data_IF_943404185007
#
_entry.id   IF_943404185007
#
_cell.length_a   1.000
_cell.length_b   1.000
_cell.length_c   1.000
_cell.angle_alpha   90.00
_cell.angle_beta   90.00
_cell.angle_gamma   90.00
#
_symmetry.space_group_name_H-M   'P 1'
#
loop_
_entity.id
_entity.type
_entity.pdbx_description
1 polymer ?
#
# COMPACT_ATOMS: atom_id res chain seq x y z
N UNK A 1 -55.75 5.22 1.85
CA UNK A 1 -56.87 4.31 1.63
C UNK A 1 -56.82 2.75 1.56
N UNK A 2 -57.29 1.97 2.35
CA UNK A 2 -57.90 0.63 2.73
C UNK A 2 -56.63 -0.64 2.26
N UNK A 3 -56.64 -1.45 3.21
CA UNK A 3 -57.40 -3.25 3.54
C UNK A 3 -57.02 -4.03 2.59
N UNK A 4 -57.29 -4.90 3.30
CA UNK A 4 -56.74 -5.67 4.44
C UNK A 4 -57.18 -7.34 3.55
N UNK A 5 -56.55 -8.31 5.15
CA UNK A 5 -57.06 -9.59 4.96
C UNK A 5 -55.83 -10.82 4.72
N UNK A 6 -54.92 -11.17 5.47
CA UNK A 6 -55.28 -12.17 6.42
C UNK A 6 -55.45 -13.75 6.26
N UNK A 7 -54.44 -14.04 6.91
CA UNK A 7 -54.69 -15.79 7.46
C UNK A 7 -53.65 -16.33 8.68
N UNK A 8 -53.94 -16.52 9.22
CA UNK A 8 -53.08 -16.49 10.69
C UNK A 8 -53.05 -18.11 10.78
N UNK A 9 -52.03 -18.60 11.82
CA UNK A 9 -51.87 -19.93 13.06
C UNK A 9 -51.55 -19.23 13.82
N UNK A 10 -52.20 -19.70 15.06
CA UNK A 10 -52.09 -19.72 16.49
C UNK A 10 -52.26 -20.73 17.20
N UNK A 11 -51.60 -20.82 18.39
CA UNK A 11 -51.80 -21.58 19.70
C UNK A 11 -51.24 -22.57 19.84
N UNK A 12 -51.01 -22.70 21.04
CA UNK A 12 -51.32 -22.34 22.39
C UNK A 12 -50.40 -22.45 23.62
N UNK A 13 -50.58 -21.54 25.15
CA UNK A 13 -49.90 -20.94 25.97
C UNK A 13 -50.31 -21.93 27.15
N UNK A 14 -49.48 -22.32 28.11
CA UNK A 14 -49.15 -23.12 29.39
C UNK A 14 -50.25 -23.90 29.60
N UNK A 15 -50.04 -24.42 31.20
CA UNK A 15 -49.51 -24.43 32.48
C UNK A 15 -48.68 -24.99 33.39
N UNK A 16 -47.92 -24.27 34.29
CA UNK A 16 -47.72 -24.16 35.48
C UNK A 16 -47.12 -25.55 36.33
N UNK A 17 -46.47 -25.27 37.13
CA UNK A 17 -46.25 -26.80 38.27
C UNK A 17 -47.35 -26.86 39.45
N UNK A 18 -47.44 -27.75 39.79
CA UNK A 18 -48.04 -27.75 41.21
C UNK A 18 -47.12 -28.80 42.49
N UNK A 19 -47.01 -28.52 43.88
CA UNK A 19 -46.05 -29.33 44.56
C UNK A 19 -47.02 -30.36 45.09
N UNK A 20 -46.31 -31.37 46.17
CA UNK A 20 -47.05 -32.38 46.75
C UNK A 20 -48.84 -31.61 47.47
N UNK A 21 -49.22 -32.57 47.91
CA UNK A 21 -50.04 -33.12 49.42
C UNK A 21 -50.66 -34.33 48.50
N UNK A 22 -50.14 -35.32 49.38
CA UNK A 22 -50.68 -36.25 50.77
C UNK A 22 -52.43 -36.67 51.06
N UNK A 23 -52.58 -37.85 51.46
CA UNK A 23 -53.55 -38.81 52.45
C UNK A 23 -54.56 -39.82 51.47
N UNK A 24 -54.64 -40.75 52.00
CA UNK A 24 -54.58 -41.30 53.07
C UNK A 24 -55.24 -43.25 52.16
N UNK A 25 -55.07 -43.86 52.71
CA UNK A 25 -55.65 -45.05 53.29
C UNK A 25 -55.44 -46.77 53.67
N UNK A 26 -54.87 -46.97 54.14
CA UNK A 26 -54.70 -48.08 55.17
C UNK A 26 -55.14 -49.79 54.44
N UNK A 27 -53.69 -50.85 54.21
CA UNK A 27 -53.60 -51.97 55.43
C UNK A 27 -53.10 -52.83 55.43
N UNK A 28 -51.99 -53.01 56.19
CA UNK A 28 -51.35 -54.30 56.81
C UNK A 28 -52.17 -55.57 56.72
N UNK A 29 -51.74 -56.94 57.10
CA UNK A 29 -49.90 -57.47 56.79
C UNK A 29 -49.74 -58.84 56.25
N UNK A 30 -48.70 -59.14 56.08
CA UNK A 30 -48.08 -60.16 56.59
C UNK A 30 -46.53 -60.22 55.89
N UNK A 31 -45.69 -60.35 56.39
CA UNK A 31 -43.99 -60.90 56.45
C UNK A 31 -44.48 -62.97 56.38
N UNK A 32 -43.53 -63.20 55.72
CA UNK A 32 -42.06 -63.09 56.09
C UNK A 32 -41.08 -63.50 55.04
N UNK A 33 -39.69 -62.87 55.12
CA UNK A 33 -38.67 -63.66 54.84
C UNK A 33 -38.40 -64.27 53.89
N UNK A 34 -37.77 -63.84 52.71
CA UNK A 34 -36.62 -64.80 51.99
C UNK A 34 -35.69 -64.44 50.98
N UNK A 35 -34.01 -64.63 51.68
CA UNK A 35 -32.88 -64.08 51.32
C UNK A 35 -32.69 -64.47 49.80
N UNK A 36 -32.75 -63.95 48.57
CA UNK A 36 -32.03 -64.34 47.37
C UNK A 36 -30.48 -63.19 46.88
N UNK A 37 -29.72 -63.95 46.69
CA UNK A 37 -28.41 -63.05 46.39
C UNK A 37 -28.91 -62.34 45.16
N UNK A 38 -28.72 -60.82 45.63
CA UNK A 38 -28.99 -59.67 44.38
C UNK A 38 -28.20 -59.79 43.32
N UNK A 39 -28.31 -59.98 42.39
CA UNK A 39 -27.43 -59.78 41.48
C UNK A 39 -27.48 -58.29 41.21
N UNK A 40 -26.32 -57.61 40.94
CA UNK A 40 -26.20 -56.02 40.60
C UNK A 40 -26.64 -55.78 39.02
N UNK A 41 -27.64 -55.88 38.83
CA UNK A 41 -28.03 -55.32 37.33
C UNK A 41 -27.84 -54.01 37.33
N UNK A 42 -26.35 -53.35 37.05
CA UNK A 42 -26.06 -52.30 36.80
C UNK A 42 -27.23 -51.53 35.55
N UNK A 43 -27.75 -50.43 36.12
CA UNK A 43 -29.04 -50.00 35.49
C UNK A 43 -28.12 -49.42 33.80
N UNK A 44 -28.78 -49.97 32.48
CA UNK A 44 -28.52 -49.82 31.57
C UNK A 44 -27.84 -48.13 31.25
N UNK A 45 -29.23 -47.75 31.54
CA UNK A 45 -28.66 -46.05 31.25
C UNK A 45 -27.49 -45.80 32.03
N UNK A 46 -26.48 -46.51 33.01
CA UNK A 46 -25.56 -46.26 33.84
C UNK A 46 -24.50 -46.42 33.06
N UNK A 47 -24.33 -47.92 32.45
CA UNK A 47 -23.75 -48.53 31.54
C UNK A 47 -23.82 -47.73 29.96
N UNK A 48 -24.54 -47.40 29.36
CA UNK A 48 -24.53 -46.42 28.35
C UNK A 48 -23.65 -45.32 28.59
N UNK A 49 -24.41 -44.75 29.29
CA UNK A 49 -23.64 -43.15 30.03
C UNK A 49 -21.72 -43.35 30.24
N UNK A 50 -21.65 -44.29 31.01
CA UNK A 50 -20.35 -44.79 31.25
C UNK A 50 -18.96 -45.12 30.47
N UNK A 51 -19.74 -46.01 29.58
CA UNK A 51 -18.73 -47.14 29.03
C UNK A 51 -19.01 -46.64 27.08
N UNK A 52 -19.95 -46.18 26.87
CA UNK A 52 -20.59 -46.08 25.36
C UNK A 52 -20.65 -44.13 24.90
N UNK A 53 -20.75 -43.41 25.71
CA UNK A 53 -20.75 -42.12 25.58
C UNK A 53 -19.42 -42.01 25.49
N UNK A 54 -18.42 -42.00 26.17
CA UNK A 54 -16.72 -41.55 26.50
C UNK A 54 -16.17 -42.50 25.03
N UNK A 55 -16.44 -43.55 25.12
CA UNK A 55 -15.92 -43.88 23.88
C UNK A 55 -16.17 -43.09 22.47
N UNK A 56 -17.45 -42.74 22.09
CA UNK A 56 -18.24 -41.93 20.86
C UNK A 56 -17.51 -40.90 21.00
N UNK A 57 -17.76 -40.46 22.28
CA UNK A 57 -16.69 -38.87 22.12
C UNK A 57 -15.39 -38.47 22.05
N UNK A 58 -14.83 -38.99 23.08
CA UNK A 58 -13.35 -39.01 22.87
C UNK A 58 -12.64 -39.22 21.32
N UNK A 59 -12.85 -40.45 20.81
CA UNK A 59 -12.41 -39.94 19.03
C UNK A 59 -13.14 -38.42 18.49
N UNK A 60 -14.25 -39.01 18.36
CA UNK A 60 -14.85 -37.58 17.87
C UNK A 60 -14.04 -36.06 18.14
N UNK A 61 -13.98 -36.10 19.86
CA UNK A 61 -13.04 -34.98 19.94
C UNK A 61 -11.60 -34.14 19.69
N UNK A 62 -10.56 -35.55 19.70
CA UNK A 62 -9.36 -35.96 19.04
C UNK A 62 -9.42 -35.47 18.34
N UNK A 63 -10.61 -36.47 17.00
CA UNK A 63 -10.26 -36.04 15.44
C UNK A 63 -11.07 -34.41 15.35
N UNK A 64 -11.65 -33.88 15.88
CA UNK A 64 -11.91 -32.53 15.43
C UNK A 64 -10.97 -31.80 16.39
N UNK A 65 -10.20 -31.96 17.33
CA UNK A 65 -8.68 -31.31 17.65
C UNK A 65 -7.54 -31.45 16.51
N UNK A 66 -7.24 -32.59 16.32
CA UNK A 66 -6.43 -32.58 14.92
C UNK A 66 -6.85 -32.02 14.01
N UNK A 67 -7.68 -32.36 13.48
CA UNK A 67 -8.93 -32.00 12.13
C UNK A 67 -8.52 -30.36 12.00
N UNK A 68 -8.91 -29.35 13.09
CA UNK A 68 -8.78 -27.93 13.81
C UNK A 68 -7.02 -27.58 13.17
N UNK A 69 -6.16 -28.43 14.17
CA UNK A 69 -4.41 -28.29 13.62
C UNK A 69 -4.16 -28.31 12.54
N UNK A 70 -4.36 -29.19 11.32
CA UNK A 70 -4.30 -29.27 10.52
C UNK A 70 -4.82 -28.74 9.54
N UNK A 71 -6.18 -28.48 9.49
CA UNK A 71 -7.01 -26.52 8.81
C UNK A 71 -6.28 -25.74 9.15
N UNK A 72 -5.86 -25.08 10.59
CA UNK A 72 -5.22 -24.39 10.68
C UNK A 72 -3.83 -23.90 10.05
N UNK A 73 -2.99 -24.91 10.25
CA UNK A 73 -1.59 -25.20 9.30
C UNK A 73 -1.69 -25.65 7.57
N UNK A 74 -2.83 -25.88 7.27
CA UNK A 74 -3.21 -25.64 5.71
C UNK A 74 -3.74 -24.49 5.21
N UNK A 75 -4.48 -23.63 6.22
CA UNK A 75 -4.52 -22.24 5.74
C UNK A 75 -4.06 -21.31 6.00
N UNK A 76 -3.23 -21.59 7.39
CA UNK A 76 -1.90 -20.73 7.15
C UNK A 76 -1.31 -20.71 5.87
N UNK A 77 -0.56 -22.15 5.34
CA UNK A 77 0.04 -21.82 4.33
C UNK A 77 -0.59 -21.67 3.11
N UNK A 78 -1.83 -22.08 3.12
CA UNK A 78 -2.58 -21.22 1.68
C UNK A 78 -2.38 -19.62 1.99
N UNK A 79 -2.86 -18.70 2.71
CA UNK A 79 -2.90 -17.69 3.14
C UNK A 79 -1.21 -17.13 2.86
N UNK A 80 -0.64 -17.38 3.45
CA UNK A 80 0.74 -17.42 3.02
C UNK A 80 1.25 -17.22 1.52
N UNK A 81 0.81 -18.63 1.03
CA UNK A 81 1.25 -18.65 -0.49
C UNK A 81 -0.05 -17.46 -1.45
N UNK A 82 -0.96 -17.27 -1.09
CA UNK A 82 -1.71 -16.39 -1.55
C UNK A 82 -1.58 -15.16 -1.76
N UNK A 83 -0.96 -14.42 -0.45
CA UNK A 83 -0.37 -13.11 -0.22
C UNK A 83 0.91 -12.98 -0.62
N UNK A 84 1.96 -14.09 -1.35
CA UNK A 84 3.14 -14.42 -1.64
C UNK A 84 3.13 -13.70 -3.02
N UNK A 85 1.68 -14.45 -3.53
CA UNK A 85 1.68 -14.35 -4.59
C UNK A 85 1.08 -12.54 -5.41
N UNK A 86 -0.23 -12.74 -4.31
CA UNK A 86 -0.46 -10.72 -4.48
C UNK A 86 0.43 -9.62 -4.18
N UNK A 87 1.27 -10.13 -3.53
CA UNK A 87 2.63 -9.20 -3.38
C UNK A 87 3.45 -8.87 -4.33
N UNK A 88 3.79 -10.14 -5.45
CA UNK A 88 4.51 -10.32 -6.08
C UNK A 88 4.12 -9.12 -7.54
N UNK A 89 2.72 -9.62 -7.43
CA UNK A 89 1.73 -8.91 -8.51
C UNK A 89 1.75 -7.58 -8.06
N UNK A 90 1.28 -7.08 -7.28
CA UNK A 90 1.56 -5.48 -6.48
C UNK A 90 2.69 -5.07 -6.83
N UNK A 91 4.24 -5.79 -6.52
CA UNK A 91 5.19 -5.07 -6.99
C UNK A 91 5.71 -5.30 -8.36
N UNK A 92 5.16 -5.57 -8.50
CA UNK A 92 5.54 -5.95 -10.60
C UNK A 92 4.28 -4.73 -11.10
N UNK A 93 3.00 -4.67 -10.87
CA UNK A 93 2.36 -3.34 -11.07
C UNK A 93 3.13 -1.94 -10.57
N UNK A 94 3.64 -2.39 -9.84
CA UNK A 94 4.03 -0.50 -9.42
C UNK A 94 5.37 -0.45 -9.97
N UNK A 95 6.28 -1.43 -10.23
CA UNK A 95 7.14 -1.22 -11.00
C UNK A 95 6.99 -0.79 -12.04
N UNK A 96 5.87 -1.18 -13.26
CA UNK A 96 5.70 -1.09 -14.05
C UNK A 96 5.25 0.16 -14.30
N UNK A 97 4.49 0.92 -13.36
CA UNK A 97 4.07 2.20 -13.34
C UNK A 97 5.20 3.30 -13.56
N UNK A 98 5.87 2.79 -12.38
CA UNK A 98 7.32 3.91 -12.33
C UNK A 98 7.73 4.23 -13.34
N UNK A 99 8.46 2.68 -14.01
CA UNK A 99 8.73 2.73 -14.76
C UNK A 99 8.16 3.43 -16.06
N UNK A 100 6.74 3.77 -16.19
CA UNK A 100 6.45 4.81 -17.35
C UNK A 100 6.24 5.69 -16.60
N UNK A 101 6.29 6.16 -15.47
CA UNK A 101 6.33 7.15 -15.16
C UNK A 101 7.71 7.88 -14.65
N UNK A 102 8.78 7.41 -14.92
CA UNK A 102 10.30 7.83 -15.48
C UNK A 102 10.45 8.45 -16.90
N UNK A 103 9.74 7.51 -17.62
CA UNK A 103 9.35 8.05 -19.19
C UNK A 103 9.07 9.26 -19.39
N UNK A 104 8.26 10.03 -18.71
CA UNK A 104 7.30 11.37 -18.88
C UNK A 104 8.51 12.35 -19.00
N UNK A 105 9.17 12.70 -17.69
CA UNK A 105 9.77 13.40 -17.84
C UNK A 105 10.81 13.38 -18.43
N UNK A 106 11.40 12.14 -18.81
CA UNK A 106 12.27 11.82 -19.91
C UNK A 106 12.33 12.17 -21.24
N UNK A 107 10.85 11.89 -21.56
CA UNK A 107 10.69 12.43 -23.20
C UNK A 107 10.27 13.76 -23.32
N UNK A 108 10.08 14.55 -22.18
CA UNK A 108 9.72 15.88 -22.01
C UNK A 108 11.26 16.41 -22.03
N UNK A 109 12.36 16.29 -21.48
CA UNK A 109 13.71 16.25 -21.15
C UNK A 109 14.33 16.80 -22.91
N UNK A 110 13.64 15.11 -23.35
CA UNK A 110 14.40 14.90 -24.83
C UNK A 110 13.48 15.67 -25.85
N UNK A 111 12.58 16.18 -25.54
CA UNK A 111 11.86 16.88 -26.77
C UNK A 111 12.18 17.93 -27.27
N UNK A 112 12.04 18.37 -28.96
CA UNK A 112 12.54 19.54 -29.36
C UNK A 112 12.11 20.62 -28.87
N UNK A 113 10.95 20.72 -28.51
CA UNK A 113 9.69 22.01 -27.85
C UNK A 113 11.21 22.16 -26.50
N UNK A 114 10.64 21.49 -25.67
CA UNK A 114 11.55 22.00 -24.44
C UNK A 114 12.96 22.16 -24.33
N UNK A 115 14.08 21.22 -25.35
CA UNK A 115 15.22 22.00 -25.74
C UNK A 115 15.78 22.84 -26.42
N UNK A 116 14.66 23.58 -27.06
CA UNK A 116 14.84 24.66 -27.96
C UNK A 116 14.47 25.73 -26.85
N UNK A 117 13.57 25.66 -25.80
CA UNK A 117 12.68 26.83 -25.10
C UNK A 117 13.87 27.11 -24.13
N UNK A 118 14.82 25.87 -23.41
CA UNK A 118 15.56 25.63 -22.03
C UNK A 118 16.96 26.64 -23.09
N UNK A 119 17.46 26.56 -24.35
CA UNK A 119 18.30 27.08 -24.90
C UNK A 119 18.22 28.51 -25.22
N UNK A 120 16.66 28.77 -25.86
CA UNK A 120 16.43 29.84 -25.98
C UNK A 120 16.38 30.84 -24.47
N UNK A 121 15.78 30.43 -23.20
CA UNK A 121 15.78 30.99 -21.71
C UNK A 121 17.38 31.06 -21.64
N UNK A 122 17.98 30.25 -21.84
CA UNK A 122 19.24 30.41 -21.24
C UNK A 122 20.39 31.62 -21.75
N UNK A 123 20.04 31.63 -23.32
CA UNK A 123 20.48 33.01 -24.12
C UNK A 123 19.91 34.45 -23.33
N UNK A 124 18.35 34.17 -22.85
CA UNK A 124 17.44 35.75 -22.43
C UNK A 124 18.45 35.87 -21.12
N UNK A 125 19.22 34.82 -20.62
CA UNK A 125 19.46 34.94 -18.73
C UNK A 125 21.11 34.96 -19.11
N UNK A 126 21.23 35.06 -19.91
CA UNK A 126 22.95 35.91 -20.56
C UNK A 126 22.67 36.91 -20.42
N UNK A 127 21.88 37.62 -21.76
CA UNK A 127 21.72 38.93 -22.24
C UNK A 127 21.23 39.70 -20.67
N UNK A 128 20.45 39.20 -20.10
CA UNK A 128 19.88 40.11 -18.33
C UNK A 128 21.02 39.88 -17.19
N UNK A 129 22.61 39.17 -17.73
CA UNK A 129 23.57 38.76 -16.63
C UNK A 129 23.23 38.25 -15.78
N UNK A 130 21.50 37.81 -15.60
CA UNK A 130 20.97 36.89 -14.54
C UNK A 130 21.81 36.59 -12.99
N UNK A 131 22.44 35.19 -14.18
CA UNK A 131 24.12 34.56 -13.60
C UNK A 131 24.67 35.57 -12.45
N UNK A 132 24.99 36.46 -12.77
CA UNK A 132 25.43 37.11 -11.54
C UNK A 132 25.15 38.44 -10.87
N UNK A 133 24.06 38.39 -10.67
CA UNK A 133 23.44 39.04 -9.88
C UNK A 133 22.86 37.83 -8.62
N UNK A 134 23.00 38.60 -7.79
CA UNK A 134 22.52 38.39 -6.21
C UNK A 134 20.80 37.71 -5.95
N UNK A 135 20.92 36.24 -5.73
CA UNK A 135 19.62 35.18 -5.78
C UNK A 135 18.66 36.50 -5.22
N UNK A 136 18.62 36.92 -4.36
CA UNK A 136 17.55 37.35 -3.88
C UNK A 136 16.82 38.35 -4.68
N UNK A 137 17.88 39.37 -5.37
CA UNK A 137 17.74 40.42 -6.32
C UNK A 137 16.98 39.87 -7.67
N UNK A 138 17.07 38.49 -8.33
CA UNK A 138 16.56 37.64 -8.88
C UNK A 138 15.42 36.99 -8.67
N UNK A 139 15.09 36.20 -7.45
CA UNK A 139 13.69 36.43 -7.12
C UNK A 139 12.80 37.65 -6.75
N UNK A 140 13.27 38.20 -6.39
CA UNK A 140 12.54 39.84 -6.00
C UNK A 140 12.15 40.31 -7.85
N UNK A 141 12.53 39.94 -8.67
CA UNK A 141 12.80 40.80 -10.32
C UNK A 141 10.95 39.84 -10.93
N UNK A 142 11.47 38.86 -10.44
CA UNK A 142 10.38 37.41 -11.04
C UNK A 142 9.33 36.54 -10.02
N UNK A 143 9.12 37.49 -9.07
CA UNK A 143 8.14 36.92 -8.38
C UNK A 143 6.73 36.58 -8.96
N UNK A 144 6.18 37.65 -9.93
CA UNK A 144 4.88 37.46 -10.85
C UNK A 144 4.79 37.79 -12.27
N UNK A 145 5.23 36.57 -12.98
CA UNK A 145 5.04 34.77 -12.66
C UNK A 145 6.70 34.43 -12.42
N UNK A 146 6.83 33.87 -11.88
CA UNK A 146 8.08 33.17 -11.77
C UNK A 146 8.64 32.29 -12.88
N UNK A 147 8.65 33.04 -14.21
CA UNK A 147 9.15 32.57 -15.13
C UNK A 147 10.39 33.66 -16.02
N UNK A 148 11.44 32.91 -16.33
CA UNK A 148 12.38 34.26 -17.24
C UNK A 148 11.95 34.88 -18.16
N UNK A 149 11.06 34.07 -19.17
CA UNK A 149 9.56 34.73 -20.01
C UNK A 149 8.49 33.52 -20.23
N UNK A 150 7.64 34.23 -19.71
CA UNK A 150 6.84 33.88 -20.33
C UNK A 150 5.97 32.92 -21.26
N UNK A 151 5.48 31.58 -21.19
CA UNK A 151 5.11 31.23 -23.14
C UNK A 151 3.53 30.33 -22.59
N UNK A 152 2.84 30.72 -22.78
CA UNK A 152 1.24 30.31 -22.41
C UNK A 152 1.27 29.16 -23.17
N UNK A 153 1.54 28.42 -24.25
CA UNK A 153 1.43 27.66 -24.93
C UNK A 153 2.22 26.47 -24.48
N UNK A 154 3.37 26.48 -23.86
CA UNK A 154 4.28 25.81 -23.38
C UNK A 154 3.64 25.79 -22.15
N UNK A 155 2.92 26.23 -20.79
CA UNK A 155 2.71 25.81 -19.68
C UNK A 155 1.45 25.59 -19.69
N UNK A 156 0.16 25.61 -21.25
CA UNK A 156 -0.44 24.98 -21.53
C UNK A 156 -0.27 23.45 -21.50
N UNK A 157 0.43 23.54 -23.11
CA UNK A 157 1.25 22.02 -23.00
C UNK A 157 1.77 21.17 -22.11
N UNK A 158 2.30 22.20 -20.71
CA UNK A 158 2.57 20.75 -19.67
C UNK A 158 1.54 20.61 -18.61
N UNK A 159 0.41 21.63 -18.69
CA UNK A 159 -0.83 21.70 -18.12
C UNK A 159 -1.65 20.13 -18.88
N UNK A 160 -1.72 20.11 -20.11
CA UNK A 160 -2.04 19.05 -20.75
C UNK A 160 -1.00 17.52 -20.14
N UNK A 161 0.08 17.81 -20.29
CA UNK A 161 0.74 16.42 -19.86
C UNK A 161 0.20 15.98 -18.90
N UNK A 162 0.08 17.29 -17.66
CA UNK A 162 0.11 16.57 -15.88
C UNK A 162 -1.02 16.04 -16.20
N UNK A 163 -2.21 16.66 -16.77
CA UNK A 163 -3.85 15.84 -16.92
C UNK A 163 -3.86 14.49 -17.88
N UNK A 164 -3.10 14.23 -18.14
CA UNK A 164 -3.05 12.83 -18.60
C UNK A 164 -1.92 12.17 -18.40
N UNK A 165 -1.07 12.13 -17.58
CA UNK A 165 -0.25 11.35 -16.78
C UNK A 165 -0.35 11.48 -15.05
N UNK A 166 -1.10 12.12 -14.40
CA UNK A 166 -1.33 12.01 -13.08
C UNK A 166 -0.34 12.82 -12.46
N UNK A 167 0.79 13.54 -13.04
CA UNK A 167 1.57 14.40 -12.25
C UNK A 167 0.77 15.21 -11.83
N UNK A 168 1.19 15.65 -10.43
CA UNK A 168 0.66 16.79 -10.18
C UNK A 168 1.45 18.43 -10.42
N UNK A 169 2.80 17.94 -10.49
CA UNK A 169 3.62 19.29 -10.97
C UNK A 169 4.76 18.98 -12.16
N UNK A 170 4.67 19.69 -13.04
CA UNK A 170 6.19 19.21 -14.22
C UNK A 170 6.40 20.68 -14.59
N UNK A 171 7.72 20.97 -14.13
CA UNK A 171 8.39 21.91 -14.82
C UNK A 171 9.28 21.77 -15.08
N UNK A 172 9.77 23.12 -15.87
CA UNK A 172 11.86 23.14 -16.35
C UNK A 172 12.28 24.68 -16.61
N UNK A 173 13.85 23.87 -15.93
CA UNK A 173 14.58 25.56 -16.10
C UNK A 173 15.34 25.23 -17.14
N UNK A 174 16.34 26.17 -17.37
CA UNK A 174 17.43 26.60 -18.29
C UNK A 174 18.43 25.95 -17.35
N UNK A 175 19.89 26.52 -18.09
CA UNK A 175 21.31 25.80 -17.36
C UNK A 175 21.56 26.54 -16.42
N UNK A 176 21.35 27.89 -15.82
CA UNK A 176 21.68 28.31 -15.00
C UNK A 176 20.57 28.57 -13.26
N UNK A 177 19.52 27.59 -13.85
CA UNK A 177 18.61 26.87 -12.63
C UNK A 177 17.41 28.07 -12.72
N UNK A 178 17.04 28.85 -13.66
CA UNK A 178 15.93 29.95 -13.77
C UNK A 178 14.64 29.06 -14.62
N UNK A 179 13.50 29.15 -13.75
CA UNK A 179 12.20 28.25 -14.65
C UNK A 179 12.22 29.02 -16.17
N UNK A 180 11.66 28.23 -16.94
CA UNK A 180 11.31 28.25 -18.24
C UNK A 180 9.52 28.20 -18.38
N UNK A 181 9.04 27.34 -17.75
CA UNK A 181 7.96 26.63 -18.05
C UNK A 181 7.32 25.94 -17.07
N UNK A 182 5.81 25.93 -16.38
CA UNK A 182 5.64 25.30 -15.04
C UNK A 182 4.27 25.16 -15.88
N UNK A 183 3.34 23.74 -15.36
CA UNK A 183 1.69 23.51 -15.48
C UNK A 183 1.17 24.53 -14.22
N UNK A 184 1.68 24.59 -13.00
CA UNK A 184 1.46 25.01 -12.00
C UNK A 184 2.17 26.11 -11.17
N UNK A 185 2.30 27.61 -10.34
CA UNK A 185 2.93 28.46 -10.30
C UNK A 185 4.03 27.33 -8.90
N UNK A 186 5.14 27.63 -9.66
CA UNK A 186 6.42 27.26 -8.54
C UNK A 186 6.36 28.50 -7.04
N UNK A 187 6.97 28.33 -6.20
CA UNK A 187 7.29 29.38 -5.08
C UNK A 187 8.29 30.43 -5.13
N UNK A 188 9.42 29.70 -6.12
CA UNK A 188 10.53 29.85 -6.48
C UNK A 188 10.76 30.50 -7.79
N UNK A 189 11.48 31.16 -8.66
CA UNK A 189 11.63 31.69 -9.47
C UNK A 189 13.20 30.54 -10.33
N UNK A 190 13.87 30.58 -8.95
CA UNK A 190 15.70 30.07 -9.14
C UNK A 190 15.43 28.57 -8.26
N UNK A 191 16.18 27.88 -8.70
CA UNK A 191 15.84 26.38 -8.50
C UNK A 191 17.48 25.86 -8.81
N UNK A 192 18.47 26.22 -8.94
CA UNK A 192 19.37 25.77 -8.99
C UNK A 192 20.16 25.38 -7.96
N UNK A 193 19.34 26.01 -6.40
CA UNK A 193 20.25 25.49 -5.42
C UNK A 193 19.56 24.26 -4.76
N UNK A 194 18.37 23.87 -5.47
CA UNK A 194 17.90 22.79 -5.22
C UNK A 194 18.40 21.36 -5.52
N UNK A 195 18.35 20.24 -4.31
CA UNK A 195 19.00 19.27 -3.95
C UNK A 195 18.66 18.75 -5.57
N UNK A 196 17.48 18.09 -6.32
CA UNK A 196 17.17 17.53 -7.15
C UNK A 196 17.70 17.98 -8.53
N UNK A 197 17.93 18.95 -8.45
CA UNK A 197 18.53 20.26 -9.61
C UNK A 197 19.86 19.63 -9.88
N UNK A 198 21.02 20.07 -9.00
CA UNK A 198 22.25 19.89 -8.50
C UNK A 198 22.64 17.93 -9.11
N UNK A 199 21.99 17.17 -8.39
CA UNK A 199 21.82 15.93 -8.60
C UNK A 199 21.83 15.39 -10.25
N UNK A 200 20.66 16.13 -10.76
CA UNK A 200 20.50 16.21 -12.36
C UNK A 200 21.14 17.03 -12.98
N UNK A 201 21.75 17.73 -12.65
CA UNK A 201 22.67 18.71 -13.28
C UNK A 201 24.39 17.30 -13.12
N UNK A 202 24.43 17.24 -12.16
CA UNK A 202 25.66 16.53 -11.99
C UNK A 202 25.72 14.82 -12.52
N UNK A 203 24.63 14.36 -13.06
CA UNK A 203 24.66 13.05 -13.41
C UNK A 203 23.33 13.05 -14.66
N UNK A 204 23.87 13.64 -16.28
CA UNK A 204 22.99 14.10 -16.73
C UNK A 204 22.69 12.58 -17.58
N UNK A 205 23.15 11.52 -17.62
CA UNK A 205 22.85 10.11 -18.39
C UNK A 205 21.45 9.95 -17.07
N UNK A 206 21.50 10.58 -15.89
CA UNK A 206 21.02 9.41 -15.03
C UNK A 206 19.87 10.50 -14.45
N UNK A 207 18.51 9.52 -14.44
CA UNK A 207 17.13 10.10 -13.92
C UNK A 207 17.31 10.29 -12.19
N UNK A 208 16.98 10.90 -11.50
CA UNK A 208 17.06 11.58 -10.05
C UNK A 208 15.73 11.29 -10.16
N UNK A 209 15.63 9.85 -8.82
CA UNK A 209 14.34 9.71 -8.31
C UNK A 209 14.20 10.12 -6.87
N UNK A 210 13.00 10.88 -5.66
CA UNK A 210 12.97 11.22 -4.76
C UNK A 210 12.14 10.99 -4.15
N UNK A 211 11.45 9.92 -3.06
CA UNK A 211 10.54 10.24 -2.35
C UNK A 211 10.40 11.20 -1.25
N UNK A 212 9.35 11.97 -1.59
CA UNK A 212 9.07 13.39 0.12
C UNK A 212 8.02 13.48 0.41
N UNK A 213 8.43 13.71 1.51
CA UNK A 213 6.47 14.63 2.08
C UNK A 213 6.54 15.93 1.83
N UNK A 214 5.47 16.26 0.88
CA UNK A 214 5.33 17.63 0.70
C UNK A 214 4.03 18.24 1.49
N UNK A 215 4.75 19.08 2.47
CA UNK A 215 4.62 20.16 3.59
C UNK A 215 3.22 20.75 2.86
N UNK A 216 3.36 21.30 1.68
CA UNK A 216 2.22 22.44 1.32
C UNK A 216 0.57 21.86 1.22
N UNK A 217 1.27 20.25 0.94
CA UNK A 217 0.16 19.59 0.04
C UNK A 217 -0.52 18.26 1.00
N UNK A 218 0.18 18.36 2.47
CA UNK A 218 -0.20 17.23 3.42
C UNK A 218 0.11 15.76 2.99
N UNK A 219 0.44 15.75 1.80
CA UNK A 219 0.96 13.90 1.24
C UNK A 219 2.33 13.74 0.66
N UNK A 220 2.31 12.31 0.56
CA UNK A 220 3.96 11.74 0.09
C UNK A 220 3.99 12.17 -1.75
N UNK A 221 4.88 12.69 -1.80
CA UNK A 221 5.53 12.61 -3.42
C UNK A 221 6.58 11.46 -3.40
N UNK A 222 6.52 11.55 -5.22
CA UNK A 222 7.46 10.96 -5.95
C UNK A 222 8.12 12.02 -7.00
N UNK A 223 9.48 12.60 -6.70
CA UNK A 223 9.96 13.73 -7.79
C UNK A 223 10.89 12.69 -8.69
N UNK A 224 10.61 13.08 -9.61
CA UNK A 224 11.71 12.73 -10.93
C UNK A 224 12.11 13.80 -11.51
N UNK A 225 13.36 13.52 -11.85
CA UNK A 225 14.18 15.41 -12.35
C UNK A 225 15.19 14.58 -13.53
N UNK A 226 15.63 14.75 -14.54
CA UNK A 226 16.12 14.53 -16.07
C UNK A 226 16.69 16.01 -16.55
N UNK A 227 17.72 15.80 -16.80
CA UNK A 227 18.77 16.43 -17.39
C UNK A 227 17.96 16.93 -18.70
N UNK A 228 18.26 18.14 -19.00
CA UNK A 228 17.86 18.72 -20.85
C UNK A 228 19.75 19.04 -21.31
N UNK A 229 19.69 17.88 -21.90
CA UNK A 229 20.73 18.20 -22.96
C UNK A 229 20.89 18.45 -24.49
N UNK A 230 21.52 19.50 -24.73
CA UNK A 230 21.37 19.13 -26.63
C UNK A 230 21.89 18.04 -27.02
N UNK A 231 21.04 17.70 -28.39
CA UNK A 231 20.78 16.23 -28.90
C UNK A 231 22.22 16.34 -29.53
N UNK A 232 22.82 17.45 -29.92
CA UNK A 232 24.14 17.37 -30.63
C UNK A 232 25.60 17.60 -30.46
N UNK A 233 25.75 18.17 -29.22
CA UNK A 233 26.61 18.55 -28.32
C UNK A 233 27.17 17.77 -26.50
N UNK A 234 25.81 17.36 -26.17
CA UNK A 234 25.47 16.37 -25.15
C UNK A 234 25.55 17.58 -24.09
N UNK A 235 25.94 19.30 -24.24
CA UNK A 235 25.65 20.26 -23.70
C UNK A 235 24.58 20.32 -22.27
N UNK A 236 24.84 20.28 -21.24
CA UNK A 236 24.19 20.52 -20.27
C UNK A 236 23.12 22.19 -20.87
N UNK A 237 21.02 21.90 -21.07
CA UNK A 237 20.47 22.82 -20.96
C UNK A 237 20.00 23.00 -19.86
N UNK A 238 19.22 22.40 -18.66
CA UNK A 238 18.93 22.51 -17.98
C UNK A 238 17.79 21.33 -17.19
N UNK A 239 17.23 21.32 -16.49
CA UNK A 239 16.67 20.35 -15.47
C UNK A 239 15.13 19.99 -16.49
N UNK A 240 14.48 19.35 -16.21
CA UNK A 240 12.89 18.63 -15.95
C UNK A 240 12.48 18.26 -15.06
N UNK A 241 11.45 18.65 -14.18
CA UNK A 241 11.25 18.03 -12.80
C UNK A 241 9.84 17.81 -12.92
N UNK A 242 8.92 15.85 -12.63
CA UNK A 242 8.06 16.20 -12.71
C UNK A 242 7.92 15.84 -11.12
N UNK A 243 6.25 15.93 -10.58
CA UNK A 243 6.14 15.04 -9.23
C UNK A 243 4.93 14.43 -9.26
N UNK A 244 4.79 13.17 -9.14
CA UNK A 244 3.76 12.27 -8.69
C UNK A 244 3.31 11.99 -7.65
N UNK A 245 2.12 12.34 -7.30
CA UNK A 245 1.31 12.19 -6.05
C UNK A 245 0.84 10.88 -5.35
N UNK A 246 1.76 10.47 -4.42
CA UNK A 246 1.55 8.86 -4.09
C UNK A 246 0.45 8.24 -4.16
N UNK A 247 -0.83 9.05 -3.89
CA UNK A 247 -2.00 8.46 -3.73
C UNK A 247 -2.45 7.99 -5.16
N UNK A 248 -2.09 8.27 -6.48
CA UNK A 248 -1.91 7.49 -7.57
C UNK A 248 -1.79 6.26 -7.50
N UNK A 249 -1.01 5.70 -7.17
CA UNK A 249 -0.96 4.51 -6.38
C UNK A 249 -2.23 3.79 -5.97
N UNK A 250 -2.36 4.37 -4.82
CA UNK A 250 -4.15 4.00 -4.27
C UNK A 250 -5.04 3.96 -5.21
N UNK A 251 -5.19 4.70 -6.43
CA UNK A 251 -6.16 4.19 -7.54
C UNK A 251 -6.01 2.97 -8.29
N UNK A 252 -4.46 2.65 -8.20
CA UNK A 252 -4.40 1.78 -9.30
C UNK A 252 -4.37 0.30 -8.14
N UNK A 253 -3.83 -0.10 -7.31
CA UNK A 253 -4.51 -1.10 -6.51
C UNK A 253 -5.68 -1.12 -5.71
N UNK A 254 -6.65 -0.47 -5.54
CA UNK A 254 -7.59 -0.26 -5.40
C UNK A 254 -8.63 -1.06 -6.69
N UNK A 255 -8.33 -1.00 -7.92
CA UNK A 255 -8.65 -1.58 -8.62
C UNK A 255 -8.00 -3.03 -8.87
N UNK A 256 -6.72 -3.39 -8.78
CA UNK A 256 -6.06 -4.49 -8.40
C UNK A 256 -6.10 -5.11 -7.57
N UNK A 257 -7.03 -4.96 -6.18
CA UNK A 257 -6.89 -5.73 -5.20
C UNK A 257 -8.11 -6.16 -5.25
N UNK A 258 -9.36 -5.29 -6.14
CA UNK A 258 -10.60 -5.59 -6.82
C UNK A 258 -10.92 -6.68 -7.47
N UNK A 259 -9.78 -7.28 -8.19
CA UNK A 259 -9.45 -8.31 -9.66
C UNK A 259 -9.20 -9.63 -8.85
N UNK A 260 -8.10 -8.85 -7.30
CA UNK A 260 -7.19 -10.17 -6.66
C UNK A 260 -7.97 -10.91 -5.85
N UNK A 261 -9.54 -10.47 -5.40
CA UNK A 261 -10.83 -10.86 -4.34
C UNK A 261 -10.11 -11.24 -3.04
N UNK A 262 -9.10 -10.55 -2.66
CA UNK A 262 -8.12 -9.95 -1.53
C UNK A 262 -9.42 -10.09 -0.21
N UNK A 263 -9.74 -10.59 0.90
CA UNK A 263 -10.81 -10.60 1.66
C UNK A 263 -10.56 -9.45 2.39
N UNK A 264 -12.25 -8.65 2.69
CA UNK A 264 -12.63 -7.39 3.30
C UNK A 264 -11.66 -7.02 4.94
N UNK A 265 -10.72 -8.14 5.43
CA UNK A 265 -9.67 -7.92 6.39
C UNK A 265 -8.55 -7.23 5.85
N UNK A 266 -7.91 -7.54 4.79
CA UNK A 266 -6.73 -7.27 4.24
C UNK A 266 -6.69 -6.33 3.53
N UNK A 267 -5.43 -5.32 3.78
CA UNK A 267 -4.77 -4.09 3.55
C UNK A 267 -3.62 -3.65 3.30
N UNK A 268 -3.36 -3.24 2.17
CA UNK A 268 -1.79 -3.47 1.99
C UNK A 268 -1.49 -1.67 2.00
N UNK A 269 0.21 -1.91 2.65
CA UNK A 269 0.69 -0.53 2.94
C UNK A 269 1.95 -0.33 1.33
N UNK A 270 2.04 1.15 1.46
CA UNK A 270 2.82 1.69 0.45
C UNK A 270 4.13 2.25 1.57
N UNK A 271 5.41 1.75 1.60
CA UNK A 271 6.42 2.59 2.68
C UNK A 271 7.46 2.97 2.00
N UNK A 272 7.83 4.08 2.39
CA UNK A 272 8.81 5.14 2.65
C UNK A 272 10.16 4.47 3.54
N UNK A 273 12.00 4.30 3.19
CA UNK A 273 12.05 4.83 3.99
C UNK A 273 13.14 6.13 4.33
N UNK A 274 12.62 7.27 5.45
CA UNK A 274 13.02 8.41 5.91
C UNK A 274 14.74 8.45 5.65
N UNK A 275 15.32 9.11 5.29
CA UNK A 275 16.94 9.54 5.41
C UNK A 275 17.45 9.40 7.14
N UNK A 276 16.45 9.77 8.19
CA UNK A 276 16.87 9.25 9.62
C UNK A 276 16.57 7.77 9.93
N UNK A 277 15.94 6.81 8.62
CA UNK A 277 16.20 5.58 8.45
C UNK A 277 14.52 4.99 9.21
N UNK A 278 14.16 5.88 9.46
CA UNK A 278 12.68 5.62 9.87
C UNK A 278 11.79 5.23 8.88
N UNK A 279 10.52 4.10 8.54
CA UNK A 279 9.72 4.43 7.70
C UNK A 279 8.24 4.98 7.81
N UNK A 280 8.22 5.46 6.92
CA UNK A 280 6.88 6.32 6.55
C UNK A 280 6.01 5.37 5.62
N UNK A 281 4.69 5.84 6.21
CA UNK A 281 3.66 5.26 5.60
C UNK A 281 2.94 6.03 4.57
N UNK A 282 3.41 5.81 3.17
CA UNK A 282 3.23 6.50 1.68
C UNK A 282 1.84 6.55 1.98
N UNK A 283 1.48 5.01 2.17
CA UNK A 283 -0.45 5.25 2.07
C UNK A 283 -0.64 3.14 2.69
N UNK A 284 -1.97 3.66 3.18
CA UNK A 284 -2.53 2.26 3.41
C UNK A 284 -4.11 2.04 2.86
N UNK A 285 -3.87 0.99 1.76
CA UNK A 285 -4.71 0.86 0.63
C UNK A 285 -5.68 -0.22 1.58
N UNK A 286 -7.06 -0.06 1.54
CA UNK A 286 -8.27 -0.91 1.79
C UNK A 286 -8.94 -1.64 0.64
N UNK A 287 -9.75 -2.70 0.55
CA UNK A 287 -10.48 -3.20 -0.36
C UNK A 287 -11.76 -2.32 0.01
N UNK A 288 -12.53 -1.86 1.53
CA UNK A 288 -13.64 -1.98 1.91
C UNK A 288 -13.34 0.28 2.20
N UNK A 289 -14.94 0.44 2.94
CA UNK A 289 -14.58 2.09 2.64
C UNK A 289 -13.70 2.44 3.52
N UNK A 290 -12.63 3.29 2.59
CA UNK A 290 -11.64 4.09 3.52
C UNK A 290 -12.05 5.21 4.46
N UNK A 291 -11.56 4.23 5.76
CA UNK A 291 -11.61 5.15 6.77
C UNK A 291 -10.41 5.93 7.09
N UNK A 292 -10.73 7.52 7.12
CA UNK A 292 -10.00 8.24 7.56
C UNK A 292 -8.62 7.64 8.31
N UNK A 293 -7.80 6.60 8.34
CA UNK A 293 -7.18 6.21 9.35
C UNK A 293 -5.53 6.41 9.40
N UNK A 294 -5.09 6.98 10.58
CA UNK A 294 -3.96 7.59 10.67
C UNK A 294 -2.65 6.43 9.66
N UNK A 295 -1.78 7.05 9.69
CA UNK A 295 -0.56 6.40 8.42
C UNK A 295 0.24 6.17 9.44
N UNK A 296 -0.48 5.20 9.94
CA UNK A 296 0.59 4.52 11.66
C UNK A 296 1.12 3.00 10.48
N UNK A 297 2.15 2.57 11.07
CA UNK A 297 2.65 1.54 10.54
C UNK A 297 1.54 0.02 11.17
N UNK A 298 1.06 -0.63 10.63
CA UNK A 298 -0.05 -1.71 11.07
C UNK A 298 0.64 -3.25 11.07
N UNK A 299 0.25 -3.72 12.16
CA UNK A 299 0.61 -5.37 12.20
C UNK A 299 1.97 -5.57 12.76
N UNK A 300 2.82 -4.64 13.07
CA UNK A 300 4.12 -4.85 13.26
C UNK A 300 4.66 -3.78 14.63
N UNK A 301 6.31 -4.40 15.20
CA UNK A 301 7.06 -3.15 15.91
C UNK A 301 7.77 -3.66 14.86
N UNK A 302 7.37 -1.24 15.25
CA UNK A 302 8.16 -0.60 14.16
C UNK A 302 9.56 -1.18 13.48
N UNK A 303 10.85 -1.65 14.52
CA UNK A 303 11.80 -2.17 14.41
C UNK A 303 11.89 -3.02 13.36
N UNK A 304 10.96 -4.33 13.64
CA UNK A 304 11.16 -5.62 12.86
C UNK A 304 10.94 -4.84 11.34
N UNK A 305 9.81 -4.13 11.16
CA UNK A 305 9.63 -4.03 9.22
C UNK A 305 10.52 -2.78 9.18
N UNK A 306 11.68 -2.23 9.88
CA UNK A 306 11.93 -1.26 9.22
C UNK A 306 13.47 -1.71 8.74
N UNK A 307 13.75 -2.86 9.63
CA UNK A 307 15.15 -3.46 9.57
C UNK A 307 14.68 -5.16 8.19
N UNK A 308 13.58 -5.28 8.25
CA UNK A 308 13.38 -6.30 6.61
C UNK A 308 13.34 -4.88 5.48
N UNK A 309 12.57 -3.75 5.83
CA UNK A 309 12.75 -2.88 4.34
C UNK A 309 14.18 -2.13 4.58
N UNK A 310 14.89 -2.74 5.10
CA UNK A 310 16.75 -1.69 4.86
C UNK A 310 17.34 -2.63 4.72
N UNK A 311 16.52 -4.46 4.55
CA UNK A 311 17.25 -5.23 4.02
C UNK A 311 16.77 -5.33 2.60
N UNK A 312 15.56 -5.67 2.39
CA UNK A 312 14.99 -5.62 0.81
C UNK A 312 15.73 -4.08 -0.36
N UNK A 313 15.41 -3.31 0.28
CA UNK A 313 15.95 -1.97 -0.06
C UNK A 313 18.02 -2.16 -0.44
N UNK A 314 18.63 -3.06 0.30
CA UNK A 314 19.99 -3.33 0.38
C UNK A 314 20.01 -4.26 -0.83
N UNK A 315 19.27 -5.49 -0.79
CA UNK A 315 19.00 -6.52 -1.63
C UNK A 315 18.59 -5.97 -3.10
N UNK A 316 17.54 -4.62 -2.95
CA UNK A 316 17.69 -4.15 -4.50
C UNK A 316 18.56 -3.15 -5.02
N UNK A 317 19.60 -2.24 -4.16
CA UNK A 317 20.43 -1.84 -4.35
C UNK A 317 21.69 -2.46 -4.98
N UNK A 318 22.04 -3.42 -3.94
CA UNK A 318 22.97 -4.75 -4.38
C UNK A 318 22.67 -5.91 -5.86
N UNK A 319 21.80 -6.20 -6.03
CA UNK A 319 21.12 -7.29 -6.46
C UNK A 319 21.71 -8.20 -5.89
N UNK A 320 21.49 -8.68 -4.71
CA UNK A 320 22.11 -9.81 -3.94
C UNK A 320 20.92 -10.39 -3.07
N UNK A 321 20.78 -11.66 -2.66
CA UNK A 321 19.84 -12.52 -2.21
C UNK A 321 20.61 -12.35 -0.47
N UNK A 322 19.63 -11.94 0.33
CA UNK A 322 19.77 -11.78 1.54
C UNK A 322 18.98 -12.53 2.30
N UNK A 323 19.42 -13.54 3.63
CA UNK A 323 18.72 -14.22 4.23
C UNK A 323 19.00 -13.86 5.53
N UNK A 324 17.37 -14.24 6.07
CA UNK A 324 17.89 -13.76 7.79
C UNK A 324 16.84 -15.07 8.60
N UNK A 325 16.89 -14.78 9.60
CA UNK A 325 15.94 -16.28 10.59
C UNK A 325 14.56 -16.05 10.17
N UNK A 326 14.17 -16.92 9.48
CA UNK A 326 12.42 -16.52 9.45
C UNK A 326 12.15 -15.37 8.13
N UNK A 327 13.04 -15.40 7.30
CA UNK A 327 12.77 -15.10 6.26
C UNK A 327 13.93 -14.75 4.84
N UNK A 328 13.31 -15.44 3.84
CA UNK A 328 14.27 -15.67 2.35
C UNK A 328 13.50 -14.70 1.71
N UNK A 329 13.89 -13.61 1.64
CA UNK A 329 14.24 -12.64 0.65
C UNK A 329 15.10 -12.56 -0.86
N UNK A 330 14.04 -13.53 -1.95
CA UNK A 330 14.78 -13.77 -3.38
C UNK A 330 14.87 -12.52 -3.64
N UNK A 331 16.06 -11.68 -3.97
CA UNK A 331 16.22 -10.85 -4.95
C UNK A 331 15.51 -10.64 -6.24
N UNK A 332 15.32 -9.41 -6.29
CA UNK A 332 14.55 -9.13 -7.53
C UNK A 332 15.09 -9.81 -9.11
N UNK A 333 16.55 -9.97 -9.06
CA UNK A 333 17.38 -11.08 -9.89
C UNK A 333 17.54 -12.67 -10.03
N UNK A 334 16.94 -12.86 -9.32
CA UNK A 334 16.50 -14.80 -8.83
C UNK A 334 15.65 -14.40 -10.19
N UNK A 335 15.42 -15.83 -10.56
CA UNK A 335 14.31 -16.29 -11.80
C UNK A 335 13.59 -15.89 -12.00
N UNK A 336 12.54 -14.74 -11.39
CA UNK A 336 11.28 -15.04 -11.03
C UNK A 336 11.45 -13.52 -12.11
N UNK A 337 12.62 -12.81 -12.71
CA UNK A 337 12.21 -11.46 -12.88
C UNK A 337 13.91 -11.02 -13.90
N UNK A 338 14.37 -12.10 -15.31
CA UNK A 338 15.22 -11.97 -15.73
C UNK A 338 15.58 -10.53 -16.48
N UNK A 339 14.82 -9.65 -16.63
CA UNK A 339 15.03 -8.46 -16.87
C UNK A 339 15.20 -7.57 -15.91
N UNK A 340 15.25 -7.44 -14.49
CA UNK A 340 15.65 -6.69 -13.68
C UNK A 340 17.05 -6.63 -13.83
N UNK A 341 17.82 -6.04 -14.35
CA UNK A 341 18.97 -4.69 -13.80
C UNK A 341 18.45 -3.60 -13.87
N UNK A 342 19.21 -3.98 -11.81
CA UNK A 342 19.21 -2.32 -11.60
C UNK A 342 20.42 -1.86 -12.47
N UNK A 343 20.51 -0.93 -12.58
CA UNK A 343 21.87 0.07 -13.03
C UNK A 343 22.12 0.94 -12.12
#
# INVERSE_FOLDING_TARGET
>A
MHCSKDLRWELPITPQGISQDQQQQSSQPTDPSNSQPQRTSTDLRTQLLKTILPAVLTPLGLAGLLSYSAISRSSQQQAEQLLEGETIVAGRVLYIFLEEAKRIPATLAASPLVVEAASTAAKVSQVKNLAKLPYYEVEESFSDPPLIQENKALNYYLHKTTAIHEFAEISFTEKHGFNVAYNTRTPDFVQRDENWWQRAKNSPSQQVIQTKFDDTDDRFVIEFSQAITDPATDEFLGVVRGVLPASVFSSIFKNLLKDLEIGDSQYMQLLALKQDETVAVVDTIYQGKSKDQPQKLLGAKDQAVVQNLKILLEAVETGETVQQKGLTIKSANSELFPNLKLA
#
